data_IF_643074328933
#
_entry.id   IF_643074328933
#
_cell.length_a   1.000
_cell.length_b   1.000
_cell.length_c   1.000
_cell.angle_alpha   90.00
_cell.angle_beta   90.00
_cell.angle_gamma   90.00
#
_symmetry.space_group_name_H-M   'P 1'
#
loop_
_entity.id
_entity.type
_entity.pdbx_description
1 polymer ?
#
# COMPACT_ATOMS: atom_id res chain seq x y z
N UNK A 1 -24.92 7.75 5.54
CA UNK A 1 -23.08 7.40 5.96
C UNK A 1 -22.90 7.57 7.39
N UNK A 2 -22.17 6.19 7.98
CA UNK A 2 -21.42 6.32 9.02
C UNK A 2 -20.43 7.33 8.60
N UNK A 3 -20.06 8.56 9.18
CA UNK A 3 -19.35 9.19 9.19
C UNK A 3 -17.60 7.97 9.68
N UNK A 4 -16.57 8.05 9.66
CA UNK A 4 -15.07 7.38 9.87
C UNK A 4 -15.34 8.00 11.39
N UNK A 5 -15.38 6.87 12.26
CA UNK A 5 -15.08 7.08 13.76
C UNK A 5 -13.43 8.44 13.98
N UNK A 6 -13.82 9.03 14.59
CA UNK A 6 -12.20 10.48 14.29
C UNK A 6 -11.07 9.40 14.97
N UNK A 7 -11.20 8.35 15.97
CA UNK A 7 -10.66 7.41 16.16
C UNK A 7 -9.80 6.58 14.93
N UNK A 8 -10.93 6.25 13.38
CA UNK A 8 -10.03 5.04 12.95
C UNK A 8 -9.56 6.52 11.69
N UNK A 9 -9.91 7.51 11.50
CA UNK A 9 -9.00 8.85 10.57
C UNK A 9 -7.55 8.65 11.44
N UNK A 10 -7.85 8.60 12.66
CA UNK A 10 -6.29 9.18 13.20
C UNK A 10 -5.31 8.28 13.20
N UNK A 11 -5.98 6.47 13.34
CA UNK A 11 -5.28 5.26 13.01
C UNK A 11 -5.02 5.12 11.98
N UNK A 12 -4.70 5.49 10.97
CA UNK A 12 -4.94 5.47 9.47
C UNK A 12 -4.06 6.50 9.22
N UNK A 13 -3.92 7.68 9.52
CA UNK A 13 -2.86 9.00 9.61
C UNK A 13 -1.38 8.66 10.71
N UNK A 14 -2.04 8.14 11.94
CA UNK A 14 -0.49 7.13 12.46
C UNK A 14 0.09 6.35 11.64
N UNK A 15 -0.79 5.32 11.34
CA UNK A 15 0.14 4.39 10.08
C UNK A 15 0.52 4.57 9.04
N UNK A 16 -0.20 5.99 8.49
CA UNK A 16 0.51 6.50 7.26
C UNK A 16 1.76 7.21 7.87
N UNK A 17 2.00 7.69 8.83
CA UNK A 17 3.09 8.32 9.56
C UNK A 17 4.32 7.29 10.08
N UNK A 18 3.75 6.66 10.71
CA UNK A 18 4.39 5.41 11.00
C UNK A 18 5.43 4.56 9.60
N UNK A 19 4.39 4.38 8.77
CA UNK A 19 5.25 3.78 7.73
C UNK A 19 6.17 4.84 7.25
N UNK A 20 5.66 6.21 6.42
CA UNK A 20 6.45 7.23 6.05
C UNK A 20 8.00 7.47 6.82
N UNK A 21 7.56 7.41 8.03
CA UNK A 21 8.78 7.49 9.04
C UNK A 21 9.56 6.56 9.32
N UNK A 22 9.16 5.14 9.15
CA UNK A 22 9.70 4.18 9.41
C UNK A 22 10.38 3.66 7.87
N UNK A 23 10.41 3.98 6.85
CA UNK A 23 11.03 4.20 5.39
C UNK A 23 11.97 5.33 5.14
N UNK A 24 11.52 6.47 5.79
CA UNK A 24 13.03 7.13 5.65
C UNK A 24 14.42 6.81 6.95
N UNK A 25 13.40 6.46 7.79
CA UNK A 25 14.49 5.99 8.80
C UNK A 25 15.41 4.88 8.49
N UNK A 26 15.10 4.16 7.82
CA UNK A 26 15.55 2.91 7.41
C UNK A 26 16.58 2.93 6.02
N UNK A 27 15.93 3.96 4.88
CA UNK A 27 16.86 4.53 4.54
C UNK A 27 17.87 5.03 5.25
N UNK A 28 18.00 6.13 5.47
CA UNK A 28 18.62 6.91 6.36
C UNK A 28 19.41 5.86 6.77
N UNK A 29 19.17 5.22 7.79
CA UNK A 29 20.04 3.84 8.76
C UNK A 29 20.97 3.11 7.47
N UNK A 30 20.48 2.95 6.33
CA UNK A 30 21.12 2.00 5.56
C UNK A 30 21.97 2.44 4.72
N UNK A 31 22.33 3.70 4.55
CA UNK A 31 23.12 4.28 3.83
C UNK A 31 24.44 5.34 4.44
N UNK A 32 24.03 5.92 5.61
CA UNK A 32 25.18 6.13 6.71
C UNK A 32 25.58 4.95 7.88
N UNK A 33 25.40 4.63 8.99
CA UNK A 33 25.60 4.29 10.07
C UNK A 33 26.13 2.42 9.30
N UNK A 34 24.71 1.93 8.60
CA UNK A 34 24.28 0.71 8.60
C UNK A 34 25.36 0.14 6.93
N UNK A 35 26.37 0.71 6.81
CA UNK A 35 26.96 0.54 4.77
C UNK A 35 27.56 -0.67 5.27
N UNK A 36 28.06 -0.67 6.27
CA UNK A 36 29.21 -1.92 6.83
C UNK A 36 28.75 -3.09 7.17
N UNK A 37 27.25 -2.99 7.75
CA UNK A 37 26.73 -3.64 8.86
C UNK A 37 26.58 -5.17 8.46
N UNK A 38 26.64 -6.48 9.63
CA UNK A 38 26.06 -7.68 9.06
C UNK A 38 24.81 -7.79 8.35
N UNK A 39 24.90 -8.98 7.38
CA UNK A 39 23.63 -8.67 6.32
C UNK A 39 22.17 -9.07 7.08
N UNK A 40 22.46 -9.43 8.39
CA UNK A 40 21.10 -9.87 9.42
C UNK A 40 20.95 -8.63 9.62
N UNK A 41 21.27 -7.90 10.30
CA UNK A 41 20.87 -6.76 10.37
C UNK A 41 20.29 -5.65 9.44
N UNK A 42 20.97 -5.76 8.46
CA UNK A 42 20.73 -4.69 7.26
C UNK A 42 19.18 -5.19 6.81
N UNK A 43 19.14 -6.77 6.50
CA UNK A 43 17.60 -6.97 6.31
C UNK A 43 16.35 -6.72 7.85
N UNK A 44 16.77 -6.88 8.88
CA UNK A 44 16.05 -6.15 9.89
C UNK A 44 15.64 -4.71 9.46
N UNK A 45 16.20 -3.50 9.35
CA UNK A 45 16.34 -2.71 9.04
C UNK A 45 15.52 -2.68 7.97
N UNK A 46 15.92 -2.92 6.84
CA UNK A 46 14.93 -2.87 5.42
C UNK A 46 13.86 -3.43 5.36
N UNK A 47 13.20 -4.52 6.46
CA UNK A 47 12.04 -5.10 7.25
C UNK A 47 10.90 -3.55 7.89
N UNK A 48 11.95 -2.92 8.55
CA UNK A 48 11.08 -1.93 9.34
C UNK A 48 9.81 -1.34 9.11
N UNK A 49 9.44 -0.70 7.80
CA UNK A 49 8.20 -0.74 7.29
C UNK A 49 7.03 -1.91 7.42
N UNK A 50 7.35 -2.98 7.36
CA UNK A 50 6.85 -3.88 7.48
C UNK A 50 5.40 -4.12 8.65
N UNK A 51 5.86 -3.86 9.60
CA UNK A 51 5.08 -3.48 10.90
C UNK A 51 3.89 -2.71 10.62
N UNK A 52 4.34 -1.73 10.34
CA UNK A 52 3.24 -0.18 9.74
C UNK A 52 2.14 -0.70 8.83
N UNK A 53 3.07 -1.25 7.84
CA UNK A 53 1.63 -1.91 6.83
C UNK A 53 0.85 -2.87 7.28
N UNK A 54 1.46 -3.72 7.94
CA UNK A 54 0.89 -4.82 8.76
C UNK A 54 -0.29 -4.12 9.57
N UNK A 55 -0.19 -3.23 10.23
CA UNK A 55 -0.92 -2.55 11.27
C UNK A 55 -1.88 -1.73 10.35
N UNK A 56 -1.71 -1.08 9.56
CA UNK A 56 -2.58 -0.40 8.37
C UNK A 56 -3.51 -1.45 7.89
N UNK A 57 -2.90 -2.53 7.28
CA UNK A 57 -4.28 -3.80 6.61
C UNK A 57 -4.59 -4.14 8.00
N UNK A 58 -4.63 -4.35 9.08
CA UNK A 58 -5.73 -4.49 9.88
C UNK A 58 -6.91 -3.79 10.48
N UNK A 59 -5.97 -2.53 10.29
CA UNK A 59 -6.85 -1.26 10.46
C UNK A 59 -8.25 -1.35 9.29
N UNK A 60 -7.62 -1.45 8.04
CA UNK A 60 -8.51 -0.99 7.09
C UNK A 60 -9.79 -2.47 6.74
N UNK A 61 -9.27 -3.47 7.20
CA UNK A 61 -10.03 -5.14 7.05
C UNK A 61 -10.78 -4.86 8.30
N UNK A 62 -10.55 -4.46 9.09
CA UNK A 62 -11.34 -4.27 10.35
C UNK A 62 -12.65 -3.23 10.10
N UNK A 63 -12.14 -2.42 9.43
CA UNK A 63 -12.94 -1.17 8.96
C UNK A 63 -13.87 -1.24 7.86
N UNK A 64 -13.39 -2.34 7.04
CA UNK A 64 -14.40 -3.15 5.45
C UNK A 64 -15.33 -3.84 6.17
N UNK A 65 -14.97 -4.37 7.16
CA UNK A 65 -15.51 -5.97 7.64
C UNK A 65 -16.79 -5.38 9.07
N UNK A 66 -16.56 -4.03 9.61
CA UNK A 66 -17.79 -3.11 10.64
C UNK A 66 -18.52 -2.56 9.45
N UNK A 67 -18.29 -2.31 8.51
CA UNK A 67 -19.31 -1.38 7.45
C UNK A 67 -20.38 -2.20 7.01
N UNK A 68 -21.72 -1.46 6.94
CA UNK A 68 -23.00 -1.97 6.64
C UNK A 68 -22.14 -2.77 5.41
N UNK A 69 -23.88 -3.46 4.86
CA UNK A 69 -23.75 -4.73 3.22
C UNK A 69 -23.50 -4.37 2.33
N UNK A 70 -23.84 -2.82 1.79
CA UNK A 70 -23.78 -1.98 0.72
C UNK A 70 -22.32 -1.75 0.47
N UNK A 71 -22.15 -0.54 2.14
CA UNK A 71 -20.79 0.07 1.43
C UNK A 71 -19.39 -1.34 1.90
N UNK A 72 -19.77 -2.08 2.44
CA UNK A 72 -18.63 -3.56 2.36
C UNK A 72 -18.70 -3.91 1.01
N UNK A 73 -19.32 -4.02 0.30
CA UNK A 73 -19.74 -4.42 -1.03
C UNK A 73 -18.90 -3.46 -2.08
N UNK A 74 -19.07 -2.61 -1.88
CA UNK A 74 -18.29 -1.28 -2.42
C UNK A 74 -16.76 -1.46 -1.99
N UNK A 75 -16.42 -1.74 -1.07
CA UNK A 75 -15.04 -1.65 -0.79
C UNK A 75 -14.36 -2.83 -1.51
N UNK A 76 -15.03 -3.76 -1.04
CA UNK A 76 -14.90 -5.30 -1.46
C UNK A 76 -14.62 -5.37 -3.06
N UNK A 77 -15.57 -4.74 -3.66
CA UNK A 77 -15.31 -4.67 -5.32
C UNK A 77 -14.26 -3.67 -5.47
N UNK A 78 -13.98 -2.23 -5.25
CA UNK A 78 -13.24 -1.36 -5.08
C UNK A 78 -11.69 -2.17 -5.23
N UNK A 79 -11.61 -3.17 -4.05
CA UNK A 79 -10.48 -3.65 -3.50
C UNK A 79 -10.25 -4.48 -4.98
N UNK A 80 -11.15 -5.80 -5.14
CA UNK A 80 -10.76 -6.33 -5.92
C UNK A 80 -10.40 -5.74 -7.35
N UNK A 81 -11.44 -5.14 -7.88
CA UNK A 81 -11.12 -4.38 -9.08
C UNK A 81 -9.76 -3.72 -8.99
N UNK A 82 -9.26 -2.84 -8.04
CA UNK A 82 -7.73 -2.06 -7.88
C UNK A 82 -6.86 -3.19 -7.82
N UNK A 83 -6.88 -4.14 -7.12
CA UNK A 83 -5.62 -5.54 -6.83
C UNK A 83 -5.82 -5.82 -8.30
N UNK A 84 -6.56 -6.35 -9.45
CA UNK A 84 -6.70 -6.98 -10.43
C UNK A 84 -5.85 -6.13 -11.44
N UNK A 85 -6.36 -4.70 -11.54
CA UNK A 85 -5.75 -3.51 -12.38
C UNK A 85 -4.15 -3.71 -12.04
N UNK A 86 -3.71 -3.52 -10.99
CA UNK A 86 -2.30 -3.01 -10.27
C UNK A 86 -1.75 -4.46 -10.85
N UNK A 87 -2.07 -5.23 -10.68
CA UNK A 87 -1.61 -6.98 -11.10
C UNK A 87 -1.45 -7.29 -12.33
N UNK A 88 -2.76 -6.79 -13.11
CA UNK A 88 -2.38 -6.84 -14.34
C UNK A 88 -1.23 -5.97 -14.82
N UNK A 89 -1.26 -4.55 -14.66
CA UNK A 89 -0.10 -3.33 -14.94
C UNK A 89 1.25 -3.96 -14.49
N UNK A 90 1.67 -4.52 -13.63
CA UNK A 90 2.31 -5.22 -12.69
C UNK A 90 3.15 -6.47 -13.76
N UNK A 91 2.09 -7.21 -14.29
CA UNK A 91 2.59 -8.38 -15.12
C UNK A 91 2.87 -7.55 -16.84
N UNK A 92 1.76 -6.49 -17.10
CA UNK A 92 2.45 -5.77 -18.45
C UNK A 92 3.86 -5.13 -18.70
N UNK A 93 4.25 -4.63 -16.96
CA UNK A 93 5.66 -4.16 -17.09
C UNK A 93 6.39 -4.86 -17.25
N UNK A 94 6.29 -6.29 -16.34
CA UNK A 94 7.56 -7.25 -16.73
C UNK A 94 7.30 -8.23 -18.38
N UNK A 95 6.72 -7.87 -18.33
CA UNK A 95 6.38 -8.66 -19.70
C UNK A 95 7.31 -7.89 -20.66
N UNK A 96 6.81 -5.96 -20.80
CA UNK A 96 7.87 -5.40 -21.45
C UNK A 96 9.37 -4.93 -21.30
N UNK A 97 9.69 -5.56 -20.15
CA UNK A 97 10.76 -5.74 -19.43
C UNK A 97 11.55 -6.57 -19.91
N UNK A 98 10.85 -7.95 -20.25
CA UNK A 98 11.95 -9.20 -20.47
C UNK A 98 11.86 -8.94 -21.90
N UNK A 99 11.06 -8.33 -22.64
CA UNK A 99 11.49 -8.25 -24.12
C UNK A 99 12.53 -6.49 -24.35
N UNK A 100 13.11 -6.65 -23.07
CA UNK A 100 14.26 -5.22 -23.38
C UNK A 100 13.57 -3.62 -24.19
N UNK A 101 12.40 -3.60 -23.82
CA UNK A 101 11.32 -2.63 -24.80
C UNK A 101 11.44 -1.35 -23.02
N UNK A 102 11.61 -1.78 -22.12
CA UNK A 102 11.92 -0.91 -20.76
C UNK A 102 12.86 -1.37 -19.60
N UNK A 103 13.33 -0.56 -19.18
CA UNK A 103 13.86 -0.55 -18.11
C UNK A 103 14.27 -0.20 -16.89
N UNK A 104 12.75 -0.04 -16.31
CA UNK A 104 12.13 0.70 -15.02
C UNK A 104 12.79 -0.16 -14.19
N UNK A 105 13.42 0.89 -12.85
CA UNK A 105 14.42 0.47 -12.02
C UNK A 105 13.29 -0.72 -10.68
N UNK A 106 13.79 -1.71 -10.40
CA UNK A 106 12.67 -2.92 -9.80
C UNK A 106 12.58 -2.22 -8.72
N UNK A 107 13.65 -1.26 -8.10
CA UNK A 107 13.14 -0.80 -6.73
C UNK A 107 11.93 0.34 -6.94
N UNK A 108 12.34 1.23 -7.77
CA UNK A 108 11.10 2.29 -8.10
C UNK A 108 9.98 1.09 -8.03
N UNK A 109 9.74 0.20 -9.12
CA UNK A 109 8.02 -0.26 -9.16
C UNK A 109 7.91 -0.51 -8.01
N UNK A 110 8.20 -1.18 -7.26
CA UNK A 110 8.10 -2.19 -5.93
C UNK A 110 7.61 -1.19 -5.07
N UNK A 111 8.27 -0.04 -4.43
CA UNK A 111 7.95 1.42 -3.75
C UNK A 111 6.82 2.07 -4.26
N UNK A 112 6.74 2.34 -5.81
CA UNK A 112 5.37 2.49 -6.12
C UNK A 112 4.72 1.52 -6.19
N UNK A 113 4.24 0.53 -5.74
CA UNK A 113 3.07 -0.83 -6.27
C UNK A 113 2.00 -0.35 -5.27
N UNK A 114 2.64 -0.03 -3.69
CA UNK A 114 1.78 -0.08 -2.47
C UNK A 114 1.10 1.23 -3.01
N UNK A 115 1.81 2.60 -2.91
CA UNK A 115 0.69 3.77 -3.19
C UNK A 115 -0.14 4.01 -4.92
N UNK A 116 0.64 2.99 -5.54
CA UNK A 116 -0.49 3.03 -6.60
C UNK A 116 -1.88 2.39 -6.42
N UNK A 117 -1.72 1.07 -5.70
CA UNK A 117 -2.60 0.26 -5.13
C UNK A 117 -3.32 1.11 -4.44
N UNK A 118 -3.17 1.50 -3.37
CA UNK A 118 -4.36 3.02 -2.76
C UNK A 118 -5.01 3.91 -3.20
N UNK A 119 -4.52 4.38 -4.63
CA UNK A 119 -4.53 5.16 -5.41
C UNK A 119 -5.89 4.69 -6.20
N UNK A 120 -5.71 3.29 -6.89
CA UNK A 120 -6.26 3.10 -7.34
C UNK A 120 -7.73 2.16 -6.76
N UNK A 121 -7.37 2.52 -5.64
CA UNK A 121 -8.67 1.72 -4.87
C UNK A 121 -9.85 2.82 -4.33
N UNK A 122 -8.91 4.06 -4.32
CA UNK A 122 -9.77 5.48 -3.83
C UNK A 122 -10.68 5.66 -4.99
N UNK A 123 -10.06 5.48 -6.48
CA UNK A 123 -10.65 6.12 -7.54
C UNK A 123 -11.65 4.72 -7.77
N UNK A 124 -11.68 4.07 -7.84
CA UNK A 124 -12.50 2.77 -8.18
C UNK A 124 -13.64 2.75 -7.06
N UNK A 125 -13.10 3.09 -5.76
CA UNK A 125 -14.19 3.21 -4.58
C UNK A 125 -15.41 4.16 -5.27
N UNK A 126 -14.84 5.21 -5.21
CA UNK A 126 -15.35 6.75 -6.05
C UNK A 126 -16.62 6.35 -7.16
N UNK A 127 -15.90 5.74 -8.01
CA UNK A 127 -16.76 4.86 -9.39
C UNK A 127 -17.94 3.97 -9.37
N UNK A 128 -17.53 3.05 -8.18
CA UNK A 128 -18.53 1.80 -7.79
C UNK A 128 -19.47 2.88 -6.54
N UNK A 129 -19.13 3.43 -6.01
CA UNK A 129 -19.95 4.48 -5.03
C UNK A 129 -20.94 5.20 -5.59
N UNK A 130 -20.60 5.51 -6.86
CA UNK A 130 -21.57 6.43 -7.64
C UNK A 130 -22.65 5.90 -8.32
N UNK A 131 -22.26 4.24 -8.55
CA UNK A 131 -23.30 3.33 -9.36
C UNK A 131 -24.35 3.05 -8.20
N UNK A 132 -24.22 2.84 -7.17
CA UNK A 132 -24.91 2.89 -6.12
C UNK A 132 -25.80 3.68 -5.36
N UNK A 133 -25.80 4.89 -6.04
CA UNK A 133 -26.86 5.83 -5.59
C UNK A 133 -27.57 6.42 -6.28
#
# INVERSE_FOLDING_TARGET
MPCPTPADRRSFLLSGLCYLGSVYLAAWLLEQPLAEAHMALRVAVALLPVPAIVWLIRIVVRGVLARDEMQRRIDLEAIAISSLAIGLAALTLSLLAMADLIAPSGQAVLAWTFPALWLAYGLTRQWVGRRYR
#
